data_IF_697107280423
#
_entry.id   IF_697107280423
#
_cell.length_a   1.000
_cell.length_b   1.000
_cell.length_c   1.000
_cell.angle_alpha   90.00
_cell.angle_beta   90.00
_cell.angle_gamma   90.00
#
_symmetry.space_group_name_H-M   'P 1'
#
loop_
_entity.id
_entity.type
_entity.pdbx_description
1 polymer ?
#
# COMPACT_ATOMS: atom_id res chain seq x y z
N UNK A 1 7.40 19.05 15.53
CA UNK A 1 7.31 17.80 14.53
C UNK A 1 7.28 18.08 12.88
N UNK A 2 8.33 17.41 12.66
CA UNK A 2 8.40 17.44 11.31
C UNK A 2 7.48 17.52 10.37
N UNK A 3 7.02 18.60 9.60
CA UNK A 3 6.22 18.82 8.54
C UNK A 3 6.18 17.47 7.39
N UNK A 4 5.86 16.22 7.62
CA UNK A 4 5.82 14.68 7.22
C UNK A 4 4.92 15.78 5.60
N UNK A 5 4.01 16.60 5.44
CA UNK A 5 3.16 16.95 4.04
C UNK A 5 3.40 18.26 3.23
N UNK A 6 4.19 18.32 3.26
CA UNK A 6 4.78 19.41 2.07
C UNK A 6 4.77 18.29 0.73
N UNK A 7 3.80 18.02 0.50
CA UNK A 7 3.06 17.27 -1.17
C UNK A 7 3.36 19.09 -1.72
N UNK A 8 4.54 18.55 -2.85
CA UNK A 8 4.70 19.82 -3.67
C UNK A 8 3.51 19.96 -5.56
N UNK A 9 3.28 20.79 -5.10
CA UNK A 9 1.96 21.52 -5.57
C UNK A 9 1.88 20.26 -7.02
N UNK A 10 3.36 20.49 -7.97
CA UNK A 10 3.52 20.15 -9.44
C UNK A 10 4.78 19.10 -9.19
N UNK A 11 4.75 17.78 -9.64
CA UNK A 11 6.08 17.80 -10.02
C UNK A 11 7.21 18.32 -11.19
N UNK A 12 8.18 18.54 -10.86
CA UNK A 12 9.30 19.51 -11.64
C UNK A 12 9.79 18.21 -12.96
N UNK A 13 9.62 16.74 -12.80
CA UNK A 13 10.03 16.56 -13.95
C UNK A 13 8.93 16.51 -15.03
N UNK A 14 7.56 16.14 -14.72
CA UNK A 14 6.24 16.05 -15.51
C UNK A 14 5.66 16.87 -14.84
N UNK A 15 5.58 17.96 -14.84
CA UNK A 15 4.77 19.21 -14.54
C UNK A 15 3.49 18.86 -14.10
N UNK A 16 3.26 17.46 -13.47
CA UNK A 16 2.37 16.77 -13.38
C UNK A 16 1.10 17.48 -11.81
N UNK A 17 0.38 18.43 -11.87
CA UNK A 17 -0.92 18.95 -10.88
C UNK A 17 -0.86 17.81 -9.99
N UNK A 18 -0.44 17.63 -8.78
CA UNK A 18 -0.83 16.35 -7.66
C UNK A 18 -2.33 16.96 -7.09
N UNK A 19 -2.71 17.71 -7.69
CA UNK A 19 -4.84 17.93 -7.63
C UNK A 19 -5.39 16.89 -8.73
N UNK A 20 -5.17 15.45 -8.54
CA UNK A 20 -5.97 14.50 -9.69
C UNK A 20 -7.02 14.01 -8.35
N UNK A 21 -8.46 14.58 -8.98
CA UNK A 21 -9.78 14.85 -8.30
C UNK A 21 -9.90 13.31 -6.74
N UNK A 22 -10.66 14.07 -5.72
CA UNK A 22 -10.15 13.39 -4.54
C UNK A 22 -10.86 11.89 -4.49
N UNK A 23 -11.82 11.17 -5.71
CA UNK A 23 -12.09 10.40 -6.56
C UNK A 23 -11.18 9.27 -6.73
N UNK A 24 -9.97 10.09 -7.09
CA UNK A 24 -8.88 8.87 -8.02
C UNK A 24 -7.97 7.78 -6.70
N UNK A 25 -7.96 9.25 -5.38
CA UNK A 25 -7.36 7.88 -4.03
C UNK A 25 -8.26 6.99 -3.55
N UNK A 26 -9.68 7.13 -4.02
CA UNK A 26 -10.53 6.20 -3.76
C UNK A 26 -10.19 4.76 -3.99
N UNK A 27 -9.56 4.74 -5.11
CA UNK A 27 -9.10 3.70 -6.11
C UNK A 27 -7.63 2.63 -5.19
N UNK A 28 -7.09 4.04 -5.35
CA UNK A 28 -5.46 3.66 -4.29
C UNK A 28 -5.51 3.11 -3.12
N UNK A 29 -7.02 3.38 -2.56
CA UNK A 29 -7.76 2.86 -1.06
C UNK A 29 -8.13 1.14 -1.51
N UNK A 30 -8.78 0.71 -2.42
CA UNK A 30 -8.99 -0.44 -2.92
C UNK A 30 -8.09 -1.36 -3.18
N UNK A 31 -6.95 -0.96 -3.77
CA UNK A 31 -5.62 -1.31 -4.15
C UNK A 31 -4.51 -1.80 -2.53
N UNK A 32 -4.76 -0.76 -1.87
CA UNK A 32 -3.90 -0.80 -0.36
C UNK A 32 -4.92 -2.51 0.15
N UNK A 33 -5.97 -2.69 -0.05
CA UNK A 33 -7.24 -3.21 1.14
C UNK A 33 -6.76 -4.48 0.20
N UNK A 34 -6.64 -4.93 -1.07
CA UNK A 34 -6.33 -5.53 -1.56
C UNK A 34 -5.01 -6.23 -0.91
N UNK A 35 -3.99 -5.89 -1.52
CA UNK A 35 -2.71 -5.59 -0.99
C UNK A 35 -2.11 -6.33 1.03
N UNK A 36 -3.24 -5.57 1.81
CA UNK A 36 -3.49 -6.33 2.91
C UNK A 36 -4.04 -7.74 3.42
N UNK A 37 -5.11 -7.51 2.35
CA UNK A 37 -5.82 -9.49 2.23
C UNK A 37 -4.74 -10.04 2.20
N UNK A 38 -4.14 -10.28 0.70
CA UNK A 38 -3.37 -10.66 0.36
C UNK A 38 -1.87 -11.19 1.10
N UNK A 39 -1.34 -10.15 1.78
CA UNK A 39 -0.80 -9.98 3.24
C UNK A 39 -1.23 -11.18 4.39
N UNK A 40 -2.11 -10.94 4.51
CA UNK A 40 -2.96 -11.71 5.54
C UNK A 40 -3.14 -13.17 5.28
N UNK A 41 -3.61 -13.66 4.45
CA UNK A 41 -3.46 -14.70 3.67
C UNK A 41 -2.06 -15.59 4.04
N UNK A 42 -1.08 -15.00 3.00
CA UNK A 42 0.16 -15.33 3.48
C UNK A 42 0.67 -15.41 4.67
N UNK A 43 0.39 -14.61 4.94
CA UNK A 43 1.19 -14.66 6.80
C UNK A 43 0.48 -15.95 7.67
N UNK A 44 -0.51 -16.04 7.39
CA UNK A 44 -1.93 -16.71 7.96
C UNK A 44 -1.30 -18.47 7.32
N UNK A 45 -1.34 -18.44 6.32
CA UNK A 45 -0.89 -19.88 5.67
C UNK A 45 0.57 -20.04 5.88
N UNK A 46 1.76 -19.57 5.75
CA UNK A 46 2.66 -19.43 6.00
C UNK A 46 2.61 -20.06 7.97
N UNK A 47 2.20 -19.27 8.84
CA UNK A 47 2.29 -19.83 10.27
C UNK A 47 1.44 -20.95 10.37
N UNK A 48 0.24 -20.85 9.71
CA UNK A 48 -0.41 -22.32 10.13
C UNK A 48 0.05 -23.43 9.54
N UNK A 49 0.84 -23.63 8.36
CA UNK A 49 1.18 -25.02 8.10
C UNK A 49 2.79 -25.29 8.47
N UNK A 50 3.73 -23.58 8.67
CA UNK A 50 5.12 -24.30 8.30
C UNK A 50 5.23 -24.18 10.21
N UNK A 51 4.57 -24.12 11.39
CA UNK A 51 4.15 -23.60 12.65
C UNK A 51 2.86 -24.40 13.48
N UNK A 52 3.58 -24.94 14.34
CA UNK A 52 2.40 -25.77 14.87
C UNK A 52 1.98 -25.02 16.44
N UNK A 53 1.94 -23.79 16.05
CA UNK A 53 1.45 -22.78 17.34
C UNK A 53 -0.28 -22.56 17.41
N UNK A 54 -0.19 -22.08 18.22
CA UNK A 54 -1.83 -22.29 18.87
C UNK A 54 -2.11 -20.81 17.91
N UNK A 55 -3.38 -20.97 17.34
CA UNK A 55 -4.34 -20.20 16.78
C UNK A 55 -4.40 -18.63 17.36
N UNK A 56 -4.14 -18.76 18.52
CA UNK A 56 -4.82 -17.45 19.45
C UNK A 56 -3.36 -16.40 18.71
N UNK A 57 -2.07 -17.20 18.91
CA UNK A 57 -1.26 -16.98 18.51
C UNK A 57 -0.54 -16.15 17.19
N UNK A 58 -1.01 -16.89 16.33
CA UNK A 58 -1.09 -16.77 15.12
C UNK A 58 -1.58 -14.96 14.43
N UNK A 59 -3.00 -14.87 15.52
CA UNK A 59 -4.05 -13.70 15.27
C UNK A 59 -3.18 -12.61 15.84
N UNK A 60 -2.21 -13.11 16.59
CA UNK A 60 -1.37 -11.34 17.59
C UNK A 60 -0.71 -11.06 16.54
N UNK A 61 0.13 -12.65 15.99
CA UNK A 61 1.43 -12.32 15.21
C UNK A 61 0.82 -11.37 14.29
N UNK A 62 -0.63 -11.99 13.67
CA UNK A 62 -1.16 -11.25 12.14
C UNK A 62 -1.86 -9.96 12.38
N UNK A 63 -1.87 -9.54 13.53
CA UNK A 63 -2.63 -8.18 14.02
C UNK A 63 -1.28 -7.23 13.90
N UNK A 64 -0.36 -8.02 14.54
CA UNK A 64 1.28 -6.94 15.08
C UNK A 64 1.70 -6.72 13.71
N UNK A 65 1.73 -7.64 12.27
CA UNK A 65 2.18 -7.46 11.32
C UNK A 65 1.56 -6.43 10.22
N UNK A 66 0.14 -6.50 10.36
CA UNK A 66 -0.71 -5.65 9.39
C UNK A 66 -0.61 -4.17 10.03
N UNK A 67 0.13 -4.04 11.22
CA UNK A 67 0.10 -2.66 12.07
C UNK A 67 1.06 -2.21 11.32
N UNK A 68 2.40 -2.85 11.38
CA UNK A 68 3.74 -2.42 11.03
C UNK A 68 3.62 -2.56 9.58
N UNK A 69 2.79 -3.11 8.82
CA UNK A 69 2.87 -3.14 7.11
C UNK A 69 1.77 -2.23 6.47
N UNK A 70 0.63 -1.84 7.20
CA UNK A 70 0.51 -0.49 7.11
C UNK A 70 0.59 1.02 6.54
N UNK A 71 1.38 1.25 6.87
CA UNK A 71 2.51 2.82 6.22
C UNK A 71 2.99 2.30 5.26
N UNK A 72 3.67 1.05 4.87
CA UNK A 72 4.53 0.60 4.10
C UNK A 72 3.58 0.37 2.53
N UNK A 73 2.39 -0.23 2.78
CA UNK A 73 0.98 -1.17 1.87
C UNK A 73 0.77 0.28 1.30
N UNK A 74 0.22 1.62 2.59
CA UNK A 74 -0.20 3.14 1.78
C UNK A 74 0.64 3.48 0.73
N UNK A 75 1.98 3.60 1.27
CA UNK A 75 2.96 3.98 0.11
C UNK A 75 3.02 3.49 -1.32
N UNK A 76 3.27 1.77 -1.02
CA UNK A 76 2.99 0.62 -2.50
C UNK A 76 1.96 1.03 -3.12
N UNK A 77 0.68 0.96 -2.96
CA UNK A 77 -0.86 0.97 -3.52
C UNK A 77 -0.43 2.28 -4.13
N UNK A 78 -0.50 3.43 -3.61
CA UNK A 78 -0.20 4.78 -4.22
C UNK A 78 0.87 4.54 -5.49
N UNK A 79 1.92 3.95 -5.28
CA UNK A 79 3.13 4.32 -6.63
C UNK A 79 2.24 3.06 -7.40
N UNK A 80 1.53 1.86 -7.01
CA UNK A 80 1.38 0.94 -7.81
C UNK A 80 -0.18 1.47 -9.00
N UNK A 81 -0.99 2.25 -8.22
CA UNK A 81 -1.97 2.82 -9.05
C UNK A 81 -1.51 3.84 -9.70
N UNK A 82 -0.50 4.79 -9.14
CA UNK A 82 0.14 5.71 -10.27
C UNK A 82 0.81 4.91 -11.53
N UNK A 83 1.31 3.48 -11.60
CA UNK A 83 1.88 2.96 -12.41
C UNK A 83 0.72 2.20 -13.09
N UNK A 84 -0.02 2.02 -13.01
CA UNK A 84 -1.64 1.38 -13.27
C UNK A 84 -1.95 2.05 -14.19
N UNK A 85 -2.24 3.48 -14.12
CA UNK A 85 -3.31 4.55 -14.56
C UNK A 85 -2.54 5.54 -15.60
N UNK A 86 -1.05 5.76 -14.97
CA UNK A 86 -0.48 6.85 -15.25
C UNK A 86 0.72 6.01 -16.74
N UNK A 87 0.22 5.55 -17.84
CA UNK A 87 0.83 5.11 -18.82
C UNK A 87 2.28 5.68 -19.20
N UNK A 88 3.45 4.77 -18.67
CA UNK A 88 5.02 5.69 -19.02
C UNK A 88 4.54 5.73 -20.71
N UNK A 89 5.05 7.29 -21.10
CA UNK A 89 4.80 7.61 -22.61
C UNK A 89 6.44 7.18 -22.66
N UNK A 90 6.35 6.30 -23.44
CA UNK A 90 8.23 5.60 -23.30
C UNK A 90 8.41 6.42 -25.01
N UNK A 91 9.20 6.90 -23.85
CA UNK A 91 10.42 7.73 -24.73
C UNK A 91 11.16 6.97 -25.55
N UNK A 92 10.65 6.62 -27.11
CA UNK A 92 11.07 6.40 -28.10
C UNK A 92 11.03 7.44 -29.46
#
# INVERSE_FOLDING_TARGET
MRDLNKMHKRCDNCNLKFSIEPGFFQGAAYVSYGLQVLSSLIVFNCFFWLTNIRWQNIVYILLFTVILATPYVVVLSRAIWLHMFIPHKGDF
#
